data_IF_983081584802
#
_entry.id   IF_983081584802
#
_cell.length_a   1.000
_cell.length_b   1.000
_cell.length_c   1.000
_cell.angle_alpha   90.00
_cell.angle_beta   90.00
_cell.angle_gamma   90.00
#
_symmetry.space_group_name_H-M   'P 1'
#
loop_
_entity.id
_entity.type
_entity.pdbx_description
1 polymer ?
#
# COMPACT_ATOMS: atom_id res chain seq x y z
N UNK A 1 -9.21 -15.73 -14.55
CA UNK A 1 -9.94 -15.26 -13.65
C UNK A 1 -9.76 -15.59 -12.09
N UNK A 2 -9.50 -16.96 -11.57
CA UNK A 2 -8.84 -17.76 -10.68
C UNK A 2 -7.87 -16.85 -9.63
N UNK A 3 -6.80 -16.52 -10.38
CA UNK A 3 -5.20 -15.74 -10.04
C UNK A 3 -5.57 -14.38 -9.46
N UNK A 4 -6.61 -13.67 -10.15
CA UNK A 4 -6.81 -12.40 -9.92
C UNK A 4 -7.69 -12.38 -8.56
N UNK A 5 -8.68 -12.78 -8.36
CA UNK A 5 -9.61 -13.76 -6.80
C UNK A 5 -8.35 -13.56 -6.00
N UNK A 6 -7.78 -15.07 -6.30
CA UNK A 6 -6.48 -15.38 -5.06
C UNK A 6 -5.87 -13.91 -4.58
N UNK A 7 -5.27 -13.14 -5.83
CA UNK A 7 -3.86 -11.88 -5.71
C UNK A 7 -5.28 -10.60 -4.38
N UNK A 8 -6.25 -10.50 -4.99
CA UNK A 8 -7.05 -9.96 -4.09
C UNK A 8 -7.30 -10.51 -2.72
N UNK A 9 -7.84 -11.18 -2.95
CA UNK A 9 -7.85 -12.36 -1.56
C UNK A 9 -6.40 -11.85 -0.98
N UNK A 10 -5.48 -11.91 -0.82
CA UNK A 10 -4.15 -12.23 -0.52
C UNK A 10 -4.42 -10.45 0.22
N UNK A 11 -4.62 -9.68 -0.89
CA UNK A 11 -3.71 -7.99 -0.38
C UNK A 11 -5.22 -7.92 0.50
N UNK A 12 -6.12 -8.52 0.32
CA UNK A 12 -7.58 -7.88 1.44
C UNK A 12 -7.23 -8.40 2.92
N UNK A 13 -6.47 -9.75 2.50
CA UNK A 13 -6.14 -10.26 4.18
C UNK A 13 -5.31 -9.79 4.58
N UNK A 14 -4.12 -8.90 4.05
CA UNK A 14 -2.87 -8.26 4.43
C UNK A 14 -3.46 -6.90 5.01
N UNK A 15 -4.36 -6.51 4.63
CA UNK A 15 -5.08 -5.38 4.84
C UNK A 15 -5.64 -5.17 5.91
N UNK A 16 -6.68 -6.30 6.28
CA UNK A 16 -7.31 -6.73 7.00
C UNK A 16 -7.17 -7.58 8.42
N UNK A 17 -5.81 -8.07 8.74
CA UNK A 17 -5.09 -8.71 9.85
C UNK A 17 -5.06 -7.25 10.18
N UNK A 18 -4.99 -7.06 11.30
CA UNK A 18 -4.69 -5.70 12.03
C UNK A 18 -3.37 -5.99 13.02
N UNK A 19 -2.03 -5.77 11.88
CA UNK A 19 -1.18 -6.28 12.66
C UNK A 19 -1.03 -6.28 14.23
N UNK A 20 -1.03 -6.71 15.27
CA UNK A 20 -1.04 -6.43 16.35
C UNK A 20 0.16 -5.69 17.29
N UNK A 21 0.61 -5.01 15.96
CA UNK A 21 2.40 -4.56 16.55
C UNK A 21 2.07 -3.25 15.87
N UNK A 22 2.22 -1.97 16.76
CA UNK A 22 2.54 -0.59 16.37
C UNK A 22 3.81 -1.01 15.34
N UNK A 23 3.95 -1.45 14.05
CA UNK A 23 5.08 -0.91 13.35
C UNK A 23 5.90 0.25 12.96
N UNK A 24 6.79 0.68 14.44
CA UNK A 24 7.13 2.27 14.20
C UNK A 24 7.47 2.94 13.08
N UNK A 25 7.61 2.55 12.06
CA UNK A 25 7.92 2.82 10.45
C UNK A 25 6.31 2.66 9.45
N UNK A 26 5.14 2.17 9.81
CA UNK A 26 4.78 2.49 8.90
C UNK A 26 3.91 4.12 8.64
N UNK A 27 3.90 4.62 9.14
CA UNK A 27 3.41 6.22 8.83
C UNK A 27 4.89 6.56 7.77
N UNK A 28 6.04 6.49 8.67
CA UNK A 28 7.31 6.99 7.93
C UNK A 28 6.74 6.44 6.29
N UNK A 29 6.59 4.84 6.10
CA UNK A 29 6.48 4.36 4.80
C UNK A 29 5.77 4.60 3.60
N UNK A 30 4.43 4.89 4.42
CA UNK A 30 2.75 5.29 4.06
C UNK A 30 3.48 6.72 3.71
N UNK A 31 4.55 7.35 4.12
CA UNK A 31 4.57 8.90 4.10
C UNK A 31 5.31 9.30 2.72
N UNK A 32 6.45 8.29 2.98
CA UNK A 32 7.30 8.38 1.84
C UNK A 32 6.53 7.46 0.64
N UNK A 33 5.81 6.93 0.44
CA UNK A 33 4.94 5.86 -0.79
C UNK A 33 4.19 7.05 -1.69
N UNK A 34 3.65 8.17 -0.26
CA UNK A 34 2.69 9.37 -0.70
C UNK A 34 3.45 10.36 -1.80
N UNK A 35 4.51 10.65 -1.05
CA UNK A 35 5.45 11.70 -1.43
C UNK A 35 6.19 11.15 -3.02
N UNK A 36 5.92 9.82 -3.14
CA UNK A 36 6.78 9.35 -4.73
C UNK A 36 5.33 9.30 -5.15
N UNK A 37 4.69 9.19 -4.77
CA UNK A 37 3.13 9.35 -5.91
C UNK A 37 2.82 10.29 -6.47
N UNK A 38 3.07 11.41 -5.18
CA UNK A 38 2.98 12.71 -5.72
C UNK A 38 3.81 13.44 -6.48
N UNK A 39 5.40 12.83 -6.42
CA UNK A 39 6.14 13.80 -7.18
C UNK A 39 6.35 12.78 -8.45
N UNK A 40 6.05 11.49 -8.58
CA UNK A 40 5.40 10.85 -9.86
C UNK A 40 4.26 11.71 -10.79
N UNK A 41 3.04 11.82 -9.67
CA UNK A 41 1.94 12.47 -10.83
C UNK A 41 2.24 14.13 -10.96
N UNK A 42 3.36 14.87 -10.54
CA UNK A 42 3.99 15.94 -11.12
C UNK A 42 4.82 15.94 -11.93
N UNK A 43 5.72 14.67 -12.24
CA UNK A 43 6.90 14.65 -13.08
C UNK A 43 6.03 13.87 -14.67
N UNK A 44 4.54 13.40 -14.59
CA UNK A 44 4.02 12.59 -15.29
C UNK A 44 2.79 13.36 -16.08
N UNK A 45 2.18 14.54 -15.04
CA UNK A 45 1.31 15.42 -15.51
C UNK A 45 0.36 15.02 -15.56
N UNK A 46 -0.36 13.96 -14.82
CA UNK A 46 -1.97 13.32 -14.81
C UNK A 46 -2.50 14.08 -13.69
#
# INVERSE_FOLDING_TARGET
MRFSTALIAVGVALIVIPLPVPIPFVGVIVGALALLAGLFLRLFGV
#
